data_IF_756405592270
#
_entry.id   IF_756405592270
#
_cell.length_a   1.000
_cell.length_b   1.000
_cell.length_c   1.000
_cell.angle_alpha   90.00
_cell.angle_beta   90.00
_cell.angle_gamma   90.00
#
_symmetry.space_group_name_H-M   'P 1'
#
loop_
_entity.id
_entity.type
_entity.pdbx_description
1 polymer ?
#
# COMPACT_ATOMS: atom_id res chain seq x y z
N UNK A 1 -3.51 -45.84 24.17
CA UNK A 1 -3.82 -44.07 25.16
C UNK A 1 -2.84 -43.74 24.41
N UNK A 2 -2.85 -42.94 23.51
CA UNK A 2 -2.25 -41.87 22.95
C UNK A 2 -2.48 -40.80 22.17
N UNK A 3 -3.62 -40.58 22.38
CA UNK A 3 -4.68 -39.40 21.69
C UNK A 3 -4.44 -38.25 22.81
N UNK A 4 -3.99 -37.87 23.95
CA UNK A 4 -4.32 -36.69 24.37
C UNK A 4 -2.42 -36.11 24.20
N UNK A 5 -2.72 -35.04 24.00
CA UNK A 5 -1.39 -33.84 23.78
C UNK A 5 -1.55 -33.45 22.72
N UNK A 6 -2.18 -33.41 21.63
CA UNK A 6 -2.31 -32.24 20.92
C UNK A 6 -3.28 -31.46 20.66
N UNK A 7 -5.11 -31.64 21.29
CA UNK A 7 -5.63 -30.38 21.54
C UNK A 7 -5.28 -29.72 23.17
N UNK A 8 -4.91 -30.82 23.81
CA UNK A 8 -3.90 -30.42 24.93
C UNK A 8 -3.20 -29.59 24.96
N UNK A 9 -2.49 -29.55 24.37
CA UNK A 9 -1.14 -28.58 23.89
C UNK A 9 -1.94 -27.28 22.66
N UNK A 10 -2.75 -27.20 22.10
CA UNK A 10 -3.41 -25.93 21.72
C UNK A 10 -4.12 -25.43 22.80
N UNK A 11 -4.95 -26.10 23.31
CA UNK A 11 -5.96 -24.98 24.08
C UNK A 11 -5.41 -24.92 25.41
N UNK A 12 -3.81 -25.34 25.96
CA UNK A 12 -3.39 -24.80 26.89
C UNK A 12 -2.31 -23.42 26.43
N UNK A 13 -1.73 -23.79 25.61
CA UNK A 13 -0.38 -22.63 25.27
C UNK A 13 -0.55 -22.29 23.72
N UNK A 14 -2.11 -23.06 22.95
CA UNK A 14 -1.32 -22.33 21.56
C UNK A 14 -2.52 -21.16 21.84
N UNK A 15 -3.82 -21.00 22.21
CA UNK A 15 -4.96 -20.68 22.65
C UNK A 15 -4.67 -19.47 22.92
N UNK A 16 -4.46 -19.80 24.76
CA UNK A 16 -3.68 -18.51 25.34
C UNK A 16 -2.77 -17.46 24.51
N UNK A 17 -2.01 -17.53 23.84
CA UNK A 17 -0.72 -17.42 23.17
C UNK A 17 -1.33 -16.24 22.23
N UNK A 18 -2.67 -16.85 20.89
CA UNK A 18 -3.02 -16.40 19.93
C UNK A 18 -4.25 -15.53 21.08
N UNK A 19 -4.69 -15.57 21.94
CA UNK A 19 -5.61 -14.55 22.42
C UNK A 19 -4.84 -13.31 22.53
N UNK A 20 -3.45 -13.57 23.02
CA UNK A 20 -2.68 -12.68 23.69
C UNK A 20 -2.27 -11.43 22.55
N UNK A 21 -2.01 -12.64 21.52
CA UNK A 21 -1.38 -11.58 20.23
C UNK A 21 -2.57 -11.13 19.73
N UNK A 22 -3.77 -11.86 19.49
CA UNK A 22 -5.14 -11.42 18.73
C UNK A 22 -5.67 -10.01 19.55
N UNK A 23 -5.40 -10.02 21.02
CA UNK A 23 -5.96 -9.10 22.01
C UNK A 23 -5.00 -7.81 21.93
N UNK A 24 -3.43 -7.70 21.41
CA UNK A 24 -2.79 -6.40 21.39
C UNK A 24 -3.45 -5.45 20.18
N UNK A 25 -3.60 -3.93 21.33
CA UNK A 25 -4.04 -2.98 20.48
C UNK A 25 -3.38 -2.66 18.90
N UNK A 26 -1.78 -2.56 19.10
CA UNK A 26 -1.15 -2.24 17.95
C UNK A 26 -1.55 -3.26 17.15
N UNK A 27 -1.60 -4.90 16.94
CA UNK A 27 -1.65 -5.55 15.81
C UNK A 27 -3.50 -5.14 15.34
N UNK A 28 -4.26 -5.12 16.09
CA UNK A 28 -5.53 -4.80 16.04
C UNK A 28 -5.78 -3.59 15.13
N UNK A 29 -4.58 -2.43 15.20
CA UNK A 29 -4.71 -1.06 14.67
C UNK A 29 -4.25 -1.18 13.29
N UNK A 30 -3.15 -2.11 13.19
CA UNK A 30 -2.69 -2.22 12.17
C UNK A 30 -3.78 -3.43 11.24
N UNK A 31 -4.40 -4.23 11.70
CA UNK A 31 -5.14 -5.39 10.89
C UNK A 31 -6.68 -4.39 10.58
N UNK A 32 -7.06 -3.60 11.31
CA UNK A 32 -8.29 -2.55 10.95
C UNK A 32 -7.91 -1.75 9.86
N UNK A 33 -6.44 -0.91 10.20
CA UNK A 33 -6.31 0.12 9.18
C UNK A 33 -6.03 -0.49 8.18
N UNK A 34 -6.05 -2.20 7.57
CA UNK A 34 -5.47 -2.44 5.99
C UNK A 34 -7.10 -2.53 5.69
N UNK A 35 -7.77 -2.57 6.63
CA UNK A 35 -9.37 -3.30 5.82
C UNK A 35 -9.72 -1.88 4.90
N UNK A 36 -9.44 -0.44 5.25
CA UNK A 36 -9.71 0.43 4.54
C UNK A 36 -8.81 0.16 3.24
N UNK A 37 -7.98 -0.20 3.14
CA UNK A 37 -7.39 -0.48 1.54
C UNK A 37 -7.80 -2.18 0.60
N UNK A 38 -8.77 -2.63 1.56
CA UNK A 38 -9.19 -4.03 1.01
C UNK A 38 -9.96 -3.56 -0.40
N UNK A 39 -11.09 -2.67 -0.23
CA UNK A 39 -11.76 -2.43 -1.87
C UNK A 39 -11.01 -1.92 -2.45
N UNK A 40 -10.00 -1.19 -2.43
CA UNK A 40 -9.46 -0.71 -3.44
C UNK A 40 -8.47 -1.44 -4.66
N UNK A 41 -7.40 -2.57 -3.40
CA UNK A 41 -6.98 -3.80 -3.92
C UNK A 41 -8.29 -4.70 -4.58
N UNK A 42 -8.94 -4.70 -3.96
CA UNK A 42 -10.31 -5.97 -5.11
C UNK A 42 -10.72 -5.01 -6.47
N UNK A 43 -10.67 -3.76 -6.08
CA UNK A 43 -11.05 -3.20 -7.64
C UNK A 43 -9.95 -2.88 -8.81
N UNK A 44 -8.84 -2.48 -8.04
CA UNK A 44 -7.52 -2.81 -8.85
C UNK A 44 -7.04 -4.16 -9.31
N UNK A 45 -7.37 -5.18 -8.58
CA UNK A 45 -7.25 -6.56 -8.88
C UNK A 45 -8.19 -7.15 -10.29
N UNK A 46 -9.53 -6.73 -9.94
CA UNK A 46 -10.56 -7.03 -10.73
C UNK A 46 -10.21 -6.31 -12.01
N UNK A 47 -9.83 -5.04 -12.48
CA UNK A 47 -9.21 -4.67 -13.57
C UNK A 47 -8.36 -5.33 -14.23
N UNK A 48 -7.21 -5.42 -13.57
CA UNK A 48 -6.05 -6.64 -13.73
C UNK A 48 -6.14 -7.62 -14.73
N UNK A 49 -6.99 -8.27 -13.96
CA UNK A 49 -7.22 -9.90 -14.35
C UNK A 49 -8.37 -9.73 -15.46
N UNK A 50 -9.16 -8.40 -15.94
CA UNK A 50 -10.12 -8.30 -17.14
C UNK A 50 -8.73 -7.92 -17.87
N UNK A 51 -7.50 -7.39 -17.90
CA UNK A 51 -6.89 -6.79 -18.99
C UNK A 51 -5.97 -7.87 -19.13
N UNK A 52 -5.62 -8.76 -18.59
CA UNK A 52 -5.00 -10.19 -18.56
C UNK A 52 -5.47 -11.48 -18.80
N UNK A 53 -7.20 -11.05 -19.62
CA UNK A 53 -7.24 -12.40 -20.15
C UNK A 53 -6.69 -13.25 -21.31
N UNK A 54 -6.22 -14.98 -20.95
CA UNK A 54 -5.98 -15.79 -22.18
C UNK A 54 -6.87 -15.30 -23.37
N UNK A 55 -7.16 -14.38 -24.04
CA UNK A 55 -8.24 -14.46 -25.30
C UNK A 55 -7.15 -13.34 -25.86
N UNK A 56 -5.76 -13.58 -26.01
CA UNK A 56 -4.68 -12.39 -26.88
C UNK A 56 -4.06 -13.57 -27.31
N UNK A 57 -3.94 -14.90 -27.03
CA UNK A 57 -3.05 -16.24 -27.89
C UNK A 57 -4.16 -16.48 -28.67
N UNK A 58 -3.42 -16.78 -30.15
CA UNK A 58 -3.76 -16.99 -31.34
C UNK A 58 -3.34 -18.67 -31.30
N UNK A 59 -2.85 -19.33 -30.54
CA UNK A 59 -3.07 -20.79 -30.19
C UNK A 59 -4.24 -21.14 -29.38
N UNK A 60 -4.89 -20.18 -28.55
CA UNK A 60 -5.69 -21.08 -27.55
C UNK A 60 -7.11 -20.92 -28.39
N UNK A 61 -7.88 -21.85 -27.92
CA UNK A 61 -9.26 -21.99 -28.31
C UNK A 61 -10.12 -20.74 -27.81
N UNK A 62 -9.91 -19.62 -26.97
CA UNK A 62 -10.46 -18.59 -26.80
C UNK A 62 -10.21 -17.06 -27.00
N UNK A 63 -9.35 -17.34 -27.98
CA UNK A 63 -8.53 -16.26 -28.84
C UNK A 63 -9.90 -15.44 -29.23
N UNK A 64 -9.65 -14.00 -29.07
CA UNK A 64 -10.86 -12.77 -29.44
C UNK A 64 -10.44 -11.69 -30.31
N UNK A 65 -10.62 -11.65 -31.43
CA UNK A 65 -9.49 -10.59 -32.10
C UNK A 65 -10.06 -9.00 -31.93
N UNK A 66 -11.39 -9.29 -31.67
CA UNK A 66 -11.96 -7.77 -30.85
C UNK A 66 -11.65 -7.24 -29.87
N UNK A 67 -10.91 -8.51 -29.06
CA UNK A 67 -10.08 -7.87 -27.67
C UNK A 67 -9.33 -7.78 -27.81
N UNK A 68 -8.30 -8.75 -28.62
CA UNK A 68 -6.57 -8.10 -28.89
C UNK A 68 -6.48 -6.34 -29.19
N UNK A 69 -7.44 -5.90 -30.33
CA UNK A 69 -7.31 -4.94 -31.00
C UNK A 69 -7.62 -3.70 -30.32
N UNK A 70 -9.37 -4.12 -29.15
CA UNK A 70 -9.64 -3.48 -27.76
C UNK A 70 -8.22 -3.02 -26.92
N UNK A 71 -7.27 -4.12 -26.69
CA UNK A 71 -6.35 -3.89 -25.76
C UNK A 71 -5.00 -3.32 -26.41
N UNK A 72 -4.85 -3.52 -27.66
CA UNK A 72 -3.65 -2.99 -28.44
C UNK A 72 -4.18 -1.27 -27.93
N UNK A 73 -5.10 -0.67 -28.48
CA UNK A 73 -5.51 0.54 -28.13
C UNK A 73 -5.70 1.14 -27.00
N UNK A 74 -6.15 0.70 -26.10
CA UNK A 74 -7.25 0.97 -24.50
C UNK A 74 -6.38 -0.17 -23.11
N UNK A 75 -5.28 -0.89 -23.52
CA UNK A 75 -4.73 -1.67 -22.32
C UNK A 75 -4.19 -0.52 -21.58
N UNK A 76 -2.87 0.43 -21.68
CA UNK A 76 -2.56 1.65 -21.00
C UNK A 76 -3.60 2.44 -20.12
N UNK A 77 -4.66 2.67 -20.65
CA UNK A 77 -5.64 3.21 -19.50
C UNK A 77 -6.43 2.30 -18.76
N UNK A 78 -6.94 1.22 -19.15
CA UNK A 78 -7.24 0.12 -18.27
C UNK A 78 -6.53 -0.20 -17.21
N UNK A 79 -5.48 -0.36 -17.22
CA UNK A 79 -4.30 -0.87 -16.54
C UNK A 79 -4.19 0.35 -15.18
N UNK A 80 -4.43 1.53 -15.93
CA UNK A 80 -4.13 3.06 -14.85
C UNK A 80 -4.53 2.78 -13.37
N UNK A 81 -6.25 2.54 -13.07
CA UNK A 81 -6.43 2.30 -11.49
C UNK A 81 -5.97 1.16 -10.51
N UNK A 82 -5.54 0.10 -11.52
CA UNK A 82 -4.20 -0.74 -10.69
C UNK A 82 -3.33 -0.28 -10.31
N UNK A 83 -2.45 0.46 -11.28
CA UNK A 83 -1.43 1.12 -10.49
C UNK A 83 -1.50 2.37 -9.35
N UNK A 84 -2.34 2.94 -9.93
CA UNK A 84 -2.95 3.96 -8.67
C UNK A 84 -3.24 3.40 -7.41
N UNK A 85 -4.41 2.21 -7.51
CA UNK A 85 -4.29 1.28 -6.02
C UNK A 85 -3.20 1.05 -5.71
N UNK A 86 -2.64 0.39 -6.13
CA UNK A 86 -0.89 0.11 -5.88
C UNK A 86 -0.03 1.25 -5.39
N UNK A 87 -0.06 1.56 -5.94
CA UNK A 87 1.12 2.97 -5.67
C UNK A 87 0.41 3.47 -4.32
N UNK A 88 -0.61 4.15 -4.66
CA UNK A 88 -1.27 5.04 -2.67
C UNK A 88 -1.70 4.25 -2.17
N UNK A 89 -1.70 2.87 -2.34
CA UNK A 89 -2.15 2.05 -1.08
C UNK A 89 -1.14 2.07 0.52
N UNK A 90 -0.25 2.63 0.36
CA UNK A 90 0.68 3.11 1.77
C UNK A 90 -0.19 4.06 2.38
N UNK A 91 -0.61 5.61 1.59
CA UNK A 91 -1.20 6.55 2.52
C UNK A 91 -2.24 6.19 3.41
N UNK A 92 -3.37 5.42 2.34
CA UNK A 92 -4.45 5.21 2.87
C UNK A 92 -4.32 4.23 4.41
N UNK A 93 -3.45 2.92 4.10
CA UNK A 93 -2.93 2.46 5.40
C UNK A 93 -2.31 2.93 6.20
N UNK A 94 -1.58 3.86 6.08
CA UNK A 94 -1.10 4.61 7.35
C UNK A 94 -1.88 5.15 8.15
N UNK A 95 -2.89 6.05 6.89
CA UNK A 95 -3.89 7.28 7.74
C UNK A 95 -4.91 5.61 8.55
N UNK A 96 -5.12 5.46 8.05
CA UNK A 96 -6.42 3.96 9.10
C UNK A 96 -5.78 3.39 10.49
N UNK A 97 -4.37 2.92 9.87
CA UNK A 97 -3.58 2.50 11.59
C UNK A 97 -3.68 3.71 12.68
N UNK A 98 -3.27 5.23 11.78
CA UNK A 98 -2.98 6.25 12.88
C UNK A 98 -4.51 6.23 13.29
N UNK A 99 -5.42 6.35 12.55
CA UNK A 99 -6.63 6.67 12.85
C UNK A 99 -7.21 5.82 13.86
N UNK A 100 -7.70 4.20 13.56
CA UNK A 100 -7.52 2.93 14.50
C UNK A 100 -7.11 3.13 15.92
N UNK A 101 -5.74 3.28 15.88
CA UNK A 101 -4.74 3.37 17.01
C UNK A 101 -5.22 4.80 17.95
N UNK A 102 -5.66 5.58 17.34
CA UNK A 102 -6.19 7.06 18.47
C UNK A 102 -7.29 6.79 19.01
N UNK A 103 -8.12 6.05 18.25
CA UNK A 103 -9.89 5.67 18.42
C UNK A 103 -9.19 4.64 19.88
N UNK A 104 -8.71 3.84 19.73
CA UNK A 104 -8.80 3.09 20.69
C UNK A 104 -7.81 3.95 22.22
N UNK A 105 -7.41 4.99 21.92
CA UNK A 105 -6.50 5.71 22.72
C UNK A 105 -7.84 6.69 23.19
N UNK A 106 -9.21 6.62 22.60
CA UNK A 106 -10.26 7.76 23.60
C UNK A 106 -9.39 9.25 22.76
N UNK A 107 -8.80 9.25 22.10
CA UNK A 107 -8.63 10.56 21.11
C UNK A 107 -8.88 11.01 19.53
N UNK A 108 -9.07 11.97 19.22
CA UNK A 108 -9.35 11.77 17.60
C UNK A 108 -8.88 11.33 16.59
N UNK A 109 -9.75 10.57 16.40
CA UNK A 109 -8.86 9.33 15.09
C UNK A 109 -8.93 10.33 14.03
N UNK A 110 -8.90 11.10 13.58
CA UNK A 110 -8.73 11.66 12.55
C UNK A 110 -7.61 12.48 12.58
N UNK A 111 -7.18 13.84 13.18
CA UNK A 111 -6.42 13.82 13.73
C UNK A 111 -5.03 13.03 13.88
N UNK A 112 -5.07 11.96 14.38
CA UNK A 112 -4.27 10.51 14.43
C UNK A 112 -3.77 10.12 13.08
N UNK A 113 -5.23 10.09 12.02
CA UNK A 113 -4.76 9.31 11.25
C UNK A 113 -4.00 10.64 9.93
N UNK A 114 -4.12 11.99 10.31
CA UNK A 114 -3.46 12.89 9.71
C UNK A 114 -2.34 13.27 9.94
N UNK A 115 -1.81 12.60 11.66
CA UNK A 115 -0.55 12.80 12.28
C UNK A 115 0.37 11.87 11.71
N UNK A 116 -0.02 10.35 11.47
CA UNK A 116 0.63 8.95 11.06
C UNK A 116 0.91 9.42 9.51
N UNK A 117 0.29 9.68 8.51
CA UNK A 117 -0.14 10.57 7.34
C UNK A 117 1.43 11.58 6.89
N UNK A 118 0.95 12.70 8.00
CA UNK A 118 2.38 13.36 8.33
C UNK A 118 3.86 12.91 8.46
N UNK A 119 3.81 12.24 9.21
CA UNK A 119 4.87 11.70 9.76
C UNK A 119 5.83 10.63 8.35
N UNK A 120 4.73 9.69 7.96
CA UNK A 120 5.04 8.94 7.13
C UNK A 120 5.54 9.27 5.28
N UNK A 121 5.09 11.10 5.44
CA UNK A 121 5.63 11.85 4.22
C UNK A 121 6.91 12.53 4.31
N UNK A 122 6.95 12.75 5.84
CA UNK A 122 8.45 12.82 6.06
C UNK A 122 9.81 12.13 5.88
N UNK A 123 9.12 10.43 6.34
CA UNK A 123 9.71 9.67 6.29
C UNK A 123 10.26 8.92 4.84
N UNK A 124 8.98 9.34 3.87
CA UNK A 124 9.13 8.97 2.52
C UNK A 124 10.27 9.47 1.51
N UNK A 125 9.98 11.10 1.91
CA UNK A 125 10.36 12.25 1.07
C UNK A 125 11.48 12.31 1.38
N UNK A 126 12.97 11.51 1.35
CA UNK A 126 13.78 12.32 1.90
C UNK A 126 14.63 13.26 0.64
N UNK A 127 15.37 14.40 1.12
CA UNK A 127 15.86 15.02 1.11
C UNK A 127 17.52 15.14 0.56
N UNK A 128 18.15 15.15 -0.61
CA UNK A 128 19.71 15.19 -0.03
C UNK A 128 20.00 16.03 -0.87
N UNK A 129 20.84 16.84 -0.05
CA UNK A 129 21.73 18.17 -0.61
C UNK A 129 22.55 17.93 -1.45
N UNK A 130 23.04 18.29 -3.01
CA UNK A 130 23.68 18.44 -3.57
C UNK A 130 24.47 19.69 -4.09
N UNK A 131 25.67 19.65 -3.86
CA UNK A 131 26.33 21.16 -4.29
C UNK A 131 26.02 21.10 -5.85
N UNK A 132 25.58 22.67 -6.01
CA UNK A 132 25.88 22.98 -7.26
C UNK A 132 26.85 23.72 -8.11
N UNK A 133 27.02 22.75 -9.08
CA UNK A 133 28.69 23.01 -9.66
C UNK A 133 28.39 24.13 -11.00
N UNK A 134 27.65 24.44 -11.06
CA UNK A 134 27.61 25.55 -12.55
C UNK A 134 27.79 26.89 -12.03
N UNK A 135 28.81 27.11 -12.68
CA UNK A 135 29.36 28.89 -13.31
C UNK A 135 28.47 30.01 -12.85
N UNK A 136 27.29 29.83 -12.87
CA UNK A 136 25.85 30.52 -13.23
C UNK A 136 24.90 30.41 -12.43
N UNK A 137 24.18 31.35 -12.24
CA UNK A 137 22.97 31.30 -11.05
C UNK A 137 21.76 30.63 -11.94
N UNK A 138 21.12 29.92 -11.92
CA UNK A 138 20.07 29.17 -12.50
C UNK A 138 18.85 29.13 -11.38
N UNK A 139 17.41 29.54 -11.79
CA UNK A 139 16.68 29.14 -10.92
C UNK A 139 16.21 29.60 -9.90
N UNK A 140 16.84 30.76 -9.51
CA UNK A 140 17.70 31.92 -8.05
C UNK A 140 18.43 30.50 -7.45
N UNK A 141 19.19 29.92 -7.87
CA UNK A 141 20.16 29.14 -7.04
C UNK A 141 21.74 30.07 -7.41
N UNK A 142 22.48 30.19 -6.80
CA UNK A 142 23.85 31.04 -6.50
C UNK A 142 24.92 29.99 -7.38
N UNK A 143 26.19 30.14 -7.65
CA UNK A 143 26.87 29.34 -8.06
C UNK A 143 27.81 29.43 -6.89
N UNK A 144 28.04 27.67 -6.88
CA UNK A 144 28.49 27.20 -5.59
C UNK A 144 28.24 27.40 -4.12
N UNK A 145 26.57 26.97 -4.59
CA UNK A 145 25.40 27.25 -3.52
C UNK A 145 24.67 25.19 -2.98
N UNK A 146 24.34 24.77 -2.10
CA UNK A 146 23.63 23.61 -2.16
C UNK A 146 21.96 24.15 -2.29
N UNK A 147 21.48 23.35 -2.89
CA UNK A 147 20.18 22.86 -3.00
C UNK A 147 19.39 21.68 -2.64
N UNK A 148 18.38 21.71 -2.27
CA UNK A 148 17.79 20.53 -1.20
C UNK A 148 16.87 19.71 -3.14
N UNK A 149 17.20 18.64 -3.50
CA UNK A 149 16.61 17.87 -4.31
C UNK A 149 15.90 16.84 -3.50
N UNK A 150 14.28 16.48 -3.79
CA UNK A 150 13.78 15.35 -3.32
C UNK A 150 14.07 14.20 -4.22
N UNK A 151 14.55 13.59 -3.60
CA UNK A 151 15.45 11.78 -4.68
C UNK A 151 13.39 11.52 -4.54
N UNK A 152 12.51 11.00 -5.91
CA UNK A 152 11.47 10.58 -5.87
C UNK A 152 11.59 9.37 -6.33
#
# INVERSE_FOLDING_TARGET
MVFMNFQDFIETTLVPVASKIGSNRYLIALRDGFTFSMPFLIVGSFILLLVNLPFTDSQTLLYQQWYVDLMAKYKGNLVQPFYVSMGIMSIFVVFGIGYNLSNHYKLSGITGGFLSLYTFLILAGQSDWIPYGGDAAKWGIQPNSWFPVIDA
#
